data_IF_964346665362
#
_entry.id   IF_964346665362
#
_cell.length_a   1.000
_cell.length_b   1.000
_cell.length_c   1.000
_cell.angle_alpha   90.00
_cell.angle_beta   90.00
_cell.angle_gamma   90.00
#
_symmetry.space_group_name_H-M   'P 1'
#
loop_
_entity.id
_entity.type
_entity.pdbx_description
1 polymer ?
#
# COMPACT_ATOMS: atom_id res chain seq x y z
N UNK A 1 14.95 -38.34 5.36
CA UNK A 1 15.68 -38.12 6.66
C UNK A 1 16.89 -38.89 6.41
N UNK A 2 17.66 -38.03 6.71
CA UNK A 2 19.21 -38.45 6.36
C UNK A 2 19.66 -38.59 7.50
N UNK A 3 20.15 -39.09 8.00
CA UNK A 3 21.16 -39.46 9.21
C UNK A 3 22.10 -39.48 8.58
N UNK A 4 23.03 -38.16 9.48
CA UNK A 4 24.15 -37.47 9.58
C UNK A 4 25.45 -38.78 9.40
N UNK A 5 26.41 -38.54 9.15
CA UNK A 5 27.61 -39.48 9.24
C UNK A 5 27.87 -40.42 10.41
N UNK A 6 27.35 -39.52 11.75
CA UNK A 6 27.31 -40.00 13.26
C UNK A 6 26.35 -40.68 13.28
N UNK A 7 25.20 -40.91 12.64
CA UNK A 7 23.88 -41.51 12.94
C UNK A 7 22.71 -40.31 13.70
N UNK A 8 23.38 -39.32 13.58
CA UNK A 8 22.07 -38.26 14.03
C UNK A 8 21.31 -37.23 12.85
N UNK A 9 20.30 -37.39 12.73
CA UNK A 9 19.26 -35.81 12.40
C UNK A 9 20.28 -34.77 12.04
N UNK A 10 20.02 -34.10 10.81
CA UNK A 10 20.79 -32.85 10.48
C UNK A 10 19.72 -31.63 11.30
N UNK A 11 18.69 -31.95 12.12
CA UNK A 11 17.62 -31.12 12.72
C UNK A 11 16.84 -30.70 11.55
N UNK A 12 16.46 -31.31 10.02
CA UNK A 12 15.94 -30.73 9.29
C UNK A 12 14.63 -30.38 9.22
N UNK A 13 13.76 -29.36 8.42
CA UNK A 13 12.57 -28.60 9.30
C UNK A 13 11.73 -29.93 8.94
N UNK A 14 11.88 -30.81 8.16
CA UNK A 14 11.24 -32.11 7.72
C UNK A 14 11.65 -33.17 7.11
N UNK A 15 11.58 -34.43 7.63
CA UNK A 15 12.45 -35.84 7.35
C UNK A 15 12.12 -36.53 5.82
N UNK A 16 12.76 -36.55 4.90
CA UNK A 16 13.16 -37.18 4.01
C UNK A 16 14.28 -37.99 3.73
N UNK A 17 13.66 -39.09 2.56
CA UNK A 17 14.40 -40.38 2.87
C UNK A 17 14.08 -40.74 1.10
N UNK A 18 15.53 -41.62 0.59
CA UNK A 18 15.16 -41.94 -0.79
C UNK A 18 15.38 -43.49 -0.17
N UNK A 19 14.89 -44.53 -0.64
CA UNK A 19 15.49 -46.04 -0.78
C UNK A 19 16.47 -46.27 -1.89
N UNK A 20 17.62 -46.90 -0.71
CA UNK A 20 18.82 -47.21 -1.86
C UNK A 20 18.45 -48.18 -3.18
N UNK A 21 18.68 -47.87 -4.26
CA UNK A 21 18.99 -48.32 -5.25
C UNK A 21 19.79 -48.35 -5.97
N UNK A 22 20.11 -49.36 -6.87
CA UNK A 22 21.45 -49.89 -7.91
C UNK A 22 21.34 -49.68 -9.21
N UNK A 23 20.10 -48.80 -9.24
CA UNK A 23 20.34 -47.98 -10.90
C UNK A 23 19.99 -46.02 -10.53
N UNK A 24 20.06 -45.99 -11.73
CA UNK A 24 19.68 -44.52 -12.12
C UNK A 24 18.45 -44.10 -11.70
N UNK A 25 17.87 -43.33 -10.22
CA UNK A 25 17.36 -43.04 -9.33
C UNK A 25 16.83 -41.74 -9.59
N UNK A 26 15.16 -41.65 -10.35
CA UNK A 26 15.27 -40.05 -9.75
C UNK A 26 14.17 -40.41 -8.46
N UNK A 27 14.69 -39.57 -7.23
CA UNK A 27 13.86 -39.41 -6.05
C UNK A 27 13.55 -37.97 -6.01
N UNK A 28 11.82 -37.66 -5.94
CA UNK A 28 11.00 -36.30 -6.12
C UNK A 28 10.40 -36.57 -4.64
N UNK A 29 11.02 -35.15 -3.95
CA UNK A 29 10.19 -35.10 -2.83
C UNK A 29 9.98 -33.82 -2.74
N UNK A 30 8.90 -33.11 -2.22
CA UNK A 30 7.71 -31.90 -2.07
C UNK A 30 8.24 -31.43 -1.07
N UNK A 31 8.93 -30.34 -0.42
CA UNK A 31 9.40 -29.67 0.77
C UNK A 31 7.69 -28.79 0.95
N UNK A 32 7.35 -28.93 2.52
CA UNK A 32 5.85 -28.35 3.11
C UNK A 32 6.43 -27.31 3.97
N UNK A 33 7.96 -27.43 4.20
CA UNK A 33 8.56 -26.33 5.55
C UNK A 33 9.34 -25.68 4.51
N UNK A 34 9.84 -24.27 5.25
CA UNK A 34 10.24 -23.93 4.27
C UNK A 34 11.70 -23.62 5.43
N UNK A 35 13.01 -23.59 4.93
CA UNK A 35 14.38 -24.03 5.75
C UNK A 35 15.51 -24.34 4.43
N UNK A 36 16.79 -24.49 5.77
CA UNK A 36 17.92 -25.38 5.55
C UNK A 36 17.58 -26.57 5.75
N UNK A 37 17.96 -27.58 4.83
CA UNK A 37 18.20 -28.84 4.54
C UNK A 37 19.41 -29.57 4.17
N UNK A 38 19.59 -30.47 5.52
CA UNK A 38 21.49 -30.93 5.20
C UNK A 38 20.99 -32.24 4.60
N UNK A 39 22.05 -32.82 3.73
CA UNK A 39 21.97 -34.25 3.72
C UNK A 39 23.23 -35.35 2.72
N UNK A 40 23.00 -36.23 3.47
CA UNK A 40 24.20 -37.23 3.05
C UNK A 40 23.46 -38.58 2.66
N UNK A 41 24.81 -39.08 2.10
CA UNK A 41 24.63 -40.52 1.49
C UNK A 41 24.78 -41.49 2.85
N UNK A 42 23.76 -41.89 3.21
CA UNK A 42 23.69 -43.57 4.57
C UNK A 42 23.97 -44.58 4.10
N UNK A 43 24.73 -45.08 2.86
CA UNK A 43 25.23 -46.20 2.23
C UNK A 43 26.95 -46.19 2.64
N UNK A 44 27.26 -47.02 3.35
CA UNK A 44 28.47 -47.40 3.76
C UNK A 44 29.63 -45.99 4.12
N UNK A 45 30.79 -45.60 3.76
CA UNK A 45 31.58 -44.90 3.81
C UNK A 45 30.97 -43.35 3.26
N UNK A 46 29.81 -43.99 2.23
CA UNK A 46 29.96 -42.22 1.18
C UNK A 46 29.63 -40.74 1.80
N UNK A 47 29.54 -40.92 2.37
CA UNK A 47 29.01 -39.49 3.67
C UNK A 47 30.36 -39.14 4.26
N UNK A 48 31.33 -40.19 4.64
CA UNK A 48 32.37 -40.01 4.77
C UNK A 48 33.33 -39.61 3.83
N UNK A 49 33.47 -39.87 2.64
CA UNK A 49 33.99 -39.52 1.46
C UNK A 49 33.43 -38.10 0.59
N UNK A 50 32.48 -37.45 1.18
CA UNK A 50 32.12 -35.95 1.20
C UNK A 50 31.05 -35.89 0.10
N UNK A 51 29.92 -37.20 -0.10
CA UNK A 51 28.99 -37.02 -0.08
C UNK A 51 28.08 -37.01 0.41
N UNK A 52 27.70 -35.23 0.52
CA UNK A 52 27.16 -34.60 1.47
C UNK A 52 26.24 -33.59 0.59
N UNK A 53 25.18 -32.39 0.94
CA UNK A 53 24.61 -31.85 0.60
C UNK A 53 23.90 -30.85 1.62
N UNK A 54 23.83 -29.53 1.04
CA UNK A 54 22.52 -28.69 1.23
C UNK A 54 21.71 -28.32 0.50
N UNK A 55 20.36 -27.75 0.38
CA UNK A 55 19.52 -26.77 0.08
C UNK A 55 18.68 -26.27 0.81
N UNK A 56 18.51 -25.15 0.12
CA UNK A 56 17.33 -23.87 0.98
C UNK A 56 15.98 -23.84 0.50
N UNK A 57 15.14 -24.48 1.31
CA UNK A 57 13.64 -24.31 0.27
C UNK A 57 13.30 -22.85 1.26
N UNK A 58 12.87 -21.66 0.25
CA UNK A 58 12.16 -20.78 0.63
C UNK A 58 10.58 -21.15 0.69
N UNK A 59 10.37 -20.05 1.42
CA UNK A 59 8.79 -20.17 1.66
C UNK A 59 7.76 -19.88 0.47
N UNK A 60 6.32 -19.88 0.67
CA UNK A 60 6.09 -18.73 -0.95
C UNK A 60 6.52 -17.55 -0.26
N UNK A 61 6.56 -16.73 -1.64
CA UNK A 61 6.93 -15.21 -1.71
C UNK A 61 5.77 -14.59 -0.82
N UNK A 62 6.45 -13.86 -0.34
CA UNK A 62 5.22 -12.96 0.66
C UNK A 62 4.14 -12.37 -0.02
N UNK A 63 2.97 -12.71 0.51
CA UNK A 63 1.73 -11.82 -0.02
C UNK A 63 2.09 -10.69 0.55
N UNK A 64 2.35 -9.82 0.06
CA UNK A 64 2.35 -8.34 0.55
C UNK A 64 1.03 -7.40 -0.04
N UNK A 65 0.83 -6.31 0.92
CA UNK A 65 0.15 -5.57 0.54
C UNK A 65 0.23 -5.10 -1.33
N UNK A 66 1.60 -4.69 -1.55
CA UNK A 66 1.95 -4.52 -2.84
C UNK A 66 1.79 -5.70 -3.67
N UNK A 67 1.48 -7.07 -3.28
CA UNK A 67 1.50 -8.17 -3.92
C UNK A 67 -0.41 -8.46 -4.16
N UNK A 68 -1.18 -7.64 -3.32
CA UNK A 68 -2.58 -7.98 -3.15
C UNK A 68 -2.86 -6.76 -4.50
N UNK A 69 -2.40 -5.69 -4.24
CA UNK A 69 -2.82 -4.58 -5.43
C UNK A 69 -2.12 -4.69 -7.08
N UNK A 70 -1.19 -5.80 -6.84
CA UNK A 70 -0.34 -6.12 -8.49
C UNK A 70 -1.12 -7.10 -8.70
N UNK A 71 -1.70 -7.74 -8.07
CA UNK A 71 -2.20 -9.04 -8.99
C UNK A 71 -3.84 -8.91 -9.02
N UNK A 72 -4.44 -7.84 -8.57
CA UNK A 72 -5.50 -7.23 -8.45
C UNK A 72 -6.10 -6.61 -9.83
N UNK A 73 -7.02 -7.33 -10.58
CA UNK A 73 -7.84 -6.81 -11.96
C UNK A 73 -8.24 -5.68 -11.60
N UNK A 74 -8.52 -5.05 -10.40
CA UNK A 74 -9.36 -4.11 -10.21
C UNK A 74 -8.53 -2.63 -10.00
N UNK A 75 -7.53 -3.00 -9.65
CA UNK A 75 -6.33 -2.15 -9.15
C UNK A 75 -5.54 -1.84 -10.13
N UNK A 76 -5.03 -1.90 -11.22
CA UNK A 76 -4.33 -1.52 -12.43
C UNK A 76 -3.88 -0.27 -12.68
N UNK A 77 -5.07 0.72 -12.26
CA UNK A 77 -4.52 1.76 -11.91
C UNK A 77 -3.68 2.28 -11.15
N UNK A 78 -4.35 2.00 -9.63
CA UNK A 78 -3.38 2.04 -8.43
C UNK A 78 -1.91 1.88 -8.78
N UNK A 79 -1.85 0.41 -8.97
CA UNK A 79 -0.59 -0.50 -9.54
C UNK A 79 0.55 0.61 -10.17
N UNK A 80 -0.14 1.11 -11.54
CA UNK A 80 0.85 1.81 -12.06
C UNK A 80 1.11 3.34 -11.24
N UNK A 81 0.39 3.72 -10.55
CA UNK A 81 0.28 4.70 -9.51
C UNK A 81 1.85 4.51 -8.59
N UNK A 82 1.33 4.03 -8.14
CA UNK A 82 2.68 3.19 -7.12
C UNK A 82 3.75 2.82 -7.70
N UNK A 83 3.60 2.32 -8.38
CA UNK A 83 5.34 2.04 -9.29
C UNK A 83 5.99 3.07 -9.80
N UNK A 84 5.02 4.41 -10.03
CA UNK A 84 5.31 5.74 -10.72
C UNK A 84 6.19 6.29 -9.99
N UNK A 85 5.61 6.25 -8.77
CA UNK A 85 6.20 7.21 -7.05
C UNK A 85 7.14 6.04 -6.60
N UNK A 86 7.62 5.13 -7.02
CA UNK A 86 8.65 3.88 -6.43
C UNK A 86 8.42 3.29 -5.04
N UNK A 87 6.94 3.38 -4.68
CA UNK A 87 6.49 2.72 -3.78
C UNK A 87 6.15 1.38 -3.25
N UNK A 88 6.36 0.44 -4.39
CA UNK A 88 6.43 -0.81 -4.76
C UNK A 88 7.32 -1.30 -3.19
N UNK A 89 8.15 -0.74 -3.16
CA UNK A 89 9.95 -1.14 -1.94
C UNK A 89 8.88 -1.32 -0.47
N UNK A 90 7.85 0.25 -0.59
CA UNK A 90 7.29 0.25 0.64
C UNK A 90 5.93 -0.29 1.26
N UNK A 91 5.24 -0.39 0.34
CA UNK A 91 4.66 -1.50 0.59
C UNK A 91 4.83 -2.76 0.20
N UNK A 92 6.20 -3.22 0.01
CA UNK A 92 6.55 -4.93 0.19
C UNK A 92 7.06 -4.62 1.46
N UNK A 93 7.16 -3.47 2.17
CA UNK A 93 7.85 -3.55 3.49
C UNK A 93 7.38 -4.56 4.88
N UNK A 94 8.41 -4.06 5.71
CA UNK A 94 8.25 -5.00 6.54
C UNK A 94 7.01 -4.25 7.69
N UNK A 95 5.92 -3.41 6.89
CA UNK A 95 4.85 -3.14 8.05
C UNK A 95 5.12 -3.20 9.84
N UNK A 96 3.61 -3.43 9.98
CA UNK A 96 2.20 -3.21 9.74
C UNK A 96 1.45 -1.80 9.09
N UNK A 97 1.40 -2.09 8.07
CA UNK A 97 0.47 -1.32 7.13
C UNK A 97 -1.19 -1.33 7.13
N UNK A 98 -1.80 -0.72 6.75
CA UNK A 98 -3.18 -0.07 6.41
C UNK A 98 -2.81 0.34 5.03
N UNK A 99 -3.63 -0.45 4.00
CA UNK A 99 -4.11 0.52 2.69
C UNK A 99 -5.63 0.34 2.58
N UNK A 100 -6.03 1.81 2.13
CA UNK A 100 -7.27 2.18 1.72
C UNK A 100 -6.93 1.92 0.04
N UNK A 101 -7.62 1.01 -0.22
CA UNK A 101 -7.17 0.50 -1.87
C UNK A 101 -8.32 1.28 -3.08
N UNK A 102 -7.94 2.38 -3.87
CA UNK A 102 -8.95 3.06 -4.93
C UNK A 102 -9.27 1.64 -5.97
N UNK A 103 -10.74 1.49 -6.34
CA UNK A 103 -10.36 0.40 -7.46
C UNK A 103 -10.36 1.24 -8.86
N UNK A 104 -10.03 1.03 -10.03
CA UNK A 104 -9.91 1.20 -11.43
C UNK A 104 -11.04 2.49 -11.64
N UNK A 105 -12.40 1.80 -10.92
CA UNK A 105 -13.66 2.78 -10.57
C UNK A 105 -13.58 4.25 -10.39
N UNK A 106 -12.76 3.71 -8.98
CA UNK A 106 -13.03 5.17 -8.32
C UNK A 106 -11.80 6.40 -9.47
N UNK A 107 -11.05 5.94 -9.27
CA UNK A 107 -10.20 6.65 -10.03
C UNK A 107 -11.23 7.19 -11.80
N UNK A 108 -11.34 6.17 -11.79
CA UNK A 108 -12.27 6.69 -13.53
C UNK A 108 -13.15 7.67 -13.07
N UNK A 109 -13.41 8.03 -11.87
CA UNK A 109 -14.87 9.02 -11.10
C UNK A 109 -14.03 10.26 -11.18
N UNK A 110 -12.67 10.31 -10.97
CA UNK A 110 -12.08 11.65 -11.45
C UNK A 110 -12.27 12.11 -12.48
N UNK A 111 -12.08 13.53 -12.35
CA UNK A 111 -11.84 14.67 -13.18
C UNK A 111 -11.17 14.26 -14.37
N UNK A 112 -11.60 14.69 -15.96
CA UNK A 112 -11.11 13.65 -17.33
C UNK A 112 -9.78 14.19 -17.54
N UNK A 113 -8.77 13.54 -17.45
CA UNK A 113 -7.19 14.32 -17.24
C UNK A 113 -6.33 14.54 -16.21
N UNK A 114 -7.42 14.17 -14.85
CA UNK A 114 -6.36 14.11 -13.73
C UNK A 114 -5.34 13.32 -13.22
N UNK A 115 -5.70 11.53 -13.72
CA UNK A 115 -4.67 11.04 -13.37
C UNK A 115 -3.60 11.28 -14.52
N UNK A 116 -3.67 11.47 -15.78
CA UNK A 116 -2.38 11.52 -16.88
C UNK A 116 -1.72 13.23 -15.51
N UNK A 117 -2.53 13.88 -15.02
CA UNK A 117 -2.02 15.27 -14.64
C UNK A 117 -0.91 14.84 -13.70
N UNK A 118 -1.75 14.03 -12.63
CA UNK A 118 -0.92 13.30 -12.13
C UNK A 118 0.02 12.11 -11.64
N UNK A 119 0.26 11.63 -12.93
CA UNK A 119 1.42 10.95 -13.27
C UNK A 119 2.60 11.68 -13.54
N UNK A 120 2.62 13.40 -13.86
CA UNK A 120 3.44 13.86 -14.69
C UNK A 120 4.00 15.10 -13.37
N UNK A 121 3.42 14.63 -12.08
CA UNK A 121 3.50 15.77 -10.65
C UNK A 121 3.28 14.40 -9.75
N UNK A 122 4.85 13.07 -10.06
CA UNK A 122 5.29 12.38 -8.93
C UNK A 122 4.90 13.15 -7.48
N UNK A 123 5.85 14.23 -7.01
CA UNK A 123 5.51 14.73 -5.56
C UNK A 123 3.99 14.79 -5.16
N UNK A 124 3.02 14.98 -5.56
CA UNK A 124 1.63 15.30 -5.46
C UNK A 124 1.18 13.74 -5.82
N UNK A 125 1.36 12.99 -6.62
CA UNK A 125 0.94 11.78 -6.83
C UNK A 125 1.55 11.05 -5.54
N UNK A 126 2.94 11.22 -4.92
CA UNK A 126 3.06 10.39 -3.94
C UNK A 126 2.61 10.79 -2.76
N UNK A 127 2.21 11.79 -2.66
CA UNK A 127 1.32 12.62 -1.22
C UNK A 127 -0.13 11.74 -1.27
N UNK A 128 -0.78 11.92 -2.51
CA UNK A 128 -2.02 10.85 -2.15
C UNK A 128 -1.92 9.80 -2.07
N UNK A 129 -0.69 9.31 -2.65
CA UNK A 129 -0.68 7.54 -2.16
C UNK A 129 -0.53 7.31 -0.77
N UNK A 130 0.62 8.41 -0.38
CA UNK A 130 1.07 8.40 1.03
C UNK A 130 -0.51 8.56 2.21
N UNK A 131 -1.27 9.13 1.71
CA UNK A 131 -2.64 9.59 2.51
C UNK A 131 -3.75 8.37 2.80
N UNK A 132 -3.25 7.78 1.46
CA UNK A 132 -4.05 6.30 1.59
C UNK A 132 -3.73 4.85 1.94
N UNK A 133 -2.72 5.76 3.12
CA UNK A 133 -1.58 4.48 3.97
C UNK A 133 -1.30 5.17 5.03
N UNK A 134 -1.72 3.90 6.22
CA UNK A 134 -1.36 4.04 7.65
C UNK A 134 -0.39 3.26 7.96
N UNK A 135 0.61 3.89 8.65
CA UNK A 135 1.81 2.62 9.56
C UNK A 135 0.99 2.02 10.74
N UNK A 136 -0.36 1.41 10.48
CA UNK A 136 -0.61 0.43 11.53
C UNK A 136 -1.60 -0.66 10.89
N UNK A 137 -1.83 -1.84 11.16
CA UNK A 137 -2.72 -3.04 10.84
C UNK A 137 -4.24 -2.93 11.14
N UNK A 138 -5.45 -1.72 10.79
CA UNK A 138 -6.24 -1.80 11.46
C UNK A 138 -7.29 -2.19 10.75
N UNK A 139 -7.59 -3.55 10.93
CA UNK A 139 -9.02 -4.11 11.19
C UNK A 139 -10.61 -3.42 10.97
N UNK A 140 -11.36 -3.55 10.49
CA UNK A 140 -12.44 -3.08 10.04
C UNK A 140 -13.38 -3.00 11.71
N UNK A 141 -13.35 -4.19 12.20
CA UNK A 141 -13.33 -4.62 13.76
C UNK A 141 -13.21 -3.67 14.64
N UNK A 142 -11.62 -3.13 14.38
CA UNK A 142 -10.90 -1.87 15.17
C UNK A 142 -11.61 -0.34 15.32
N UNK A 143 -12.31 -0.30 14.02
CA UNK A 143 -12.76 0.98 13.60
C UNK A 143 -14.00 1.48 14.54
N UNK A 144 -13.95 2.92 14.62
CA UNK A 144 -15.10 2.93 15.36
C UNK A 144 -15.90 4.73 14.59
N UNK A 145 -17.38 5.01 14.83
CA UNK A 145 -17.21 6.02 14.05
C UNK A 145 -16.62 7.27 14.92
N UNK A 146 -16.66 8.20 14.02
CA UNK A 146 -15.98 9.28 14.43
C UNK A 146 -14.32 9.68 14.58
N UNK A 147 -13.68 8.26 14.44
CA UNK A 147 -12.04 7.73 15.15
C UNK A 147 -11.32 8.72 13.75
N UNK A 148 -10.23 9.42 14.07
CA UNK A 148 -9.27 9.66 13.56
C UNK A 148 -8.33 9.05 13.16
N UNK A 149 -7.45 8.53 11.98
CA UNK A 149 -6.63 7.81 11.65
C UNK A 149 -5.92 8.70 10.75
N UNK A 150 -4.58 8.57 11.53
CA UNK A 150 -3.85 9.39 10.94
C UNK A 150 -2.35 9.00 9.72
N UNK A 151 -2.19 9.40 8.35
CA UNK A 151 -2.05 8.27 7.25
C UNK A 151 -0.20 8.83 7.29
N UNK A 152 0.10 7.87 6.15
CA UNK A 152 1.66 8.09 6.42
C UNK A 152 2.61 9.56 5.55
N UNK A 153 1.13 10.38 5.32
CA UNK A 153 1.84 11.41 4.47
C UNK A 153 1.85 12.54 5.37
N UNK A 154 1.26 11.67 6.97
CA UNK A 154 0.93 13.27 8.50
C UNK A 154 -0.17 13.98 8.29
N UNK A 155 -0.95 13.58 7.12
CA UNK A 155 -2.65 13.73 7.35
C UNK A 155 -3.58 13.36 8.00
N UNK A 156 -4.43 13.31 8.37
CA UNK A 156 -5.39 12.40 9.28
C UNK A 156 -6.89 12.35 8.05
N UNK A 157 -7.33 10.99 8.54
CA UNK A 157 -8.51 11.00 7.63
C UNK A 157 -9.89 10.31 8.80
N UNK A 158 -10.80 10.63 8.59
CA UNK A 158 -12.38 10.72 9.32
C UNK A 158 -12.77 9.23 9.00
N UNK A 159 -13.20 8.15 9.84
CA UNK A 159 -13.79 7.26 10.23
C UNK A 159 -15.61 7.46 10.00
N UNK A 160 -16.73 7.47 9.38
CA UNK A 160 -17.72 7.11 9.85
C UNK A 160 -18.30 5.75 9.44
N UNK A 161 -19.05 5.71 10.59
CA UNK A 161 -19.99 4.45 10.36
C UNK A 161 -21.49 4.63 10.54
N UNK A 162 -22.13 4.16 9.54
CA UNK A 162 -23.21 4.36 9.51
C UNK A 162 -24.27 2.80 9.42
N UNK A 163 -25.35 2.83 9.02
CA UNK A 163 -26.16 1.98 8.71
C UNK A 163 -26.40 1.47 7.31
N UNK A 164 -25.57 2.10 6.11
CA UNK A 164 -24.69 1.81 4.82
C UNK A 164 -23.44 0.89 4.41
N UNK A 165 -22.81 1.55 5.80
CA UNK A 165 -21.57 0.75 5.87
C UNK A 165 -20.37 1.71 6.14
N UNK A 166 -19.01 1.56 6.09
CA UNK A 166 -18.01 2.20 6.84
C UNK A 166 -17.56 3.19 5.51
N UNK A 167 -17.02 4.15 5.66
CA UNK A 167 -16.47 5.21 5.09
C UNK A 167 -15.52 6.06 5.95
N UNK A 168 -14.48 6.37 4.60
CA UNK A 168 -13.18 6.67 5.24
C UNK A 168 -12.58 8.17 3.93
N UNK A 169 -12.97 9.47 5.15
CA UNK A 169 -13.25 10.93 4.63
C UNK A 169 -14.51 10.46 3.29
N UNK A 170 -15.68 9.70 3.26
CA UNK A 170 -16.46 9.81 2.20
C UNK A 170 -16.46 8.49 1.47
N UNK A 171 -15.28 7.88 1.11
CA UNK A 171 -15.13 6.73 0.76
C UNK A 171 -15.61 5.36 0.99
N UNK A 172 -16.25 4.59 0.39
CA UNK A 172 -17.10 3.71 1.09
C UNK A 172 -16.29 2.44 0.74
N UNK A 173 -16.01 1.79 2.23
CA UNK A 173 -14.93 0.96 2.08
C UNK A 173 -16.11 -0.51 1.41
N UNK A 174 -15.84 -0.70 0.67
CA UNK A 174 -16.76 -1.89 -0.41
C UNK A 174 -16.43 -3.71 -0.23
N UNK A 175 -15.02 -3.57 0.16
CA UNK A 175 -14.37 -4.75 0.56
C UNK A 175 -13.06 -4.71 1.93
N UNK A 176 -13.52 -5.40 2.75
CA UNK A 176 -12.83 -4.59 4.06
C UNK A 176 -11.75 -6.25 4.42
N UNK A 177 -10.74 -5.85 5.32
CA UNK A 177 -9.80 -7.10 5.69
C UNK A 177 -9.26 -7.99 4.93
N UNK A 178 -8.60 -7.77 3.33
CA UNK A 178 -8.22 -8.21 2.97
C UNK A 178 -6.72 -8.33 3.49
N UNK A 179 -6.39 -9.65 4.06
CA UNK A 179 -5.09 -9.89 4.74
C UNK A 179 -3.74 -9.78 3.96
N UNK A 180 -3.16 -9.69 4.37
CA UNK A 180 -1.73 -9.69 3.80
C UNK A 180 -0.30 -10.06 4.47
N UNK A 181 0.66 -10.26 4.50
CA UNK A 181 1.84 -10.80 5.43
C UNK A 181 2.26 -9.60 5.82
N UNK A 182 2.27 -8.01 5.75
CA UNK A 182 2.81 -6.76 6.11
C UNK A 182 1.62 -5.90 6.47
N UNK A 183 0.34 -6.74 6.24
CA UNK A 183 -1.21 -5.39 7.01
C UNK A 183 -2.36 -5.93 6.49
N UNK A 184 -2.99 -5.04 5.97
CA UNK A 184 -4.50 -5.29 5.55
C UNK A 184 -4.85 -4.10 4.43
N UNK A 185 -5.76 -4.82 3.50
CA UNK A 185 -6.07 -3.50 2.42
C UNK A 185 -7.61 -3.61 2.67
N UNK A 186 -8.12 -2.34 2.41
CA UNK A 186 -9.56 -2.36 2.33
C UNK A 186 -9.77 -1.39 1.29
N UNK A 187 -10.23 -2.27 0.14
CA UNK A 187 -10.97 -1.82 -1.15
C UNK A 187 -12.04 -0.16 -0.98
N UNK A 188 -12.02 0.59 -1.27
CA UNK A 188 -12.88 2.08 -1.47
C UNK A 188 -13.51 2.10 -2.55
N UNK A 189 -14.16 2.86 -2.76
CA UNK A 189 -14.82 3.04 -4.00
C UNK A 189 -14.43 4.86 -4.57
N UNK A 190 -13.78 5.44 -3.84
CA UNK A 190 -13.62 7.03 -4.17
C UNK A 190 -11.88 7.04 -4.06
N UNK A 191 -11.42 7.47 -4.61
CA UNK A 191 -9.65 8.40 -4.41
C UNK A 191 -9.75 9.44 -2.93
N UNK A 192 -9.11 9.09 -1.94
CA UNK A 192 -8.73 10.02 -0.77
C UNK A 192 -8.03 11.29 -1.32
N UNK A 193 -8.56 12.29 -1.40
CA UNK A 193 -7.60 13.56 -1.87
C UNK A 193 -7.23 14.91 -0.16
N UNK A 194 -5.95 14.48 -0.34
CA UNK A 194 -5.26 14.72 0.82
C UNK A 194 -5.96 16.60 1.25
N UNK A 195 -6.52 17.29 2.25
CA UNK A 195 -6.67 18.75 1.67
C UNK A 195 -5.31 19.06 1.74
N UNK A 196 -5.28 19.94 0.78
CA UNK A 196 -4.13 21.04 0.46
C UNK A 196 -3.85 21.87 1.56
N UNK A 197 -2.21 22.05 1.96
CA UNK A 197 -2.48 23.83 2.45
C UNK A 197 -1.90 24.98 1.55
N UNK A 198 -2.76 25.84 2.06
CA UNK A 198 -2.23 27.44 1.68
C UNK A 198 -1.06 27.41 2.24
N UNK A 199 -0.57 28.56 1.50
CA UNK A 199 0.67 29.32 1.65
C UNK A 199 0.88 29.95 2.74
N UNK A 200 0.42 30.13 3.85
CA UNK A 200 -0.01 30.13 5.16
C UNK A 200 0.37 28.85 6.35
N UNK A 201 0.22 27.96 5.80
CA UNK A 201 0.52 26.03 6.18
C UNK A 201 -0.58 25.74 6.66
N UNK A 202 -2.20 26.58 6.42
CA UNK A 202 -3.25 26.35 6.91
C UNK A 202 -3.79 24.86 6.15
N UNK A 203 -3.88 23.77 6.78
CA UNK A 203 -4.34 22.72 5.74
C UNK A 203 -6.48 22.61 5.63
N UNK A 204 -6.64 23.20 4.23
CA UNK A 204 -7.35 23.39 3.53
C UNK A 204 -8.04 24.80 3.44
N UNK A 205 -7.50 25.77 4.27
CA UNK A 205 -7.43 27.29 3.76
C UNK A 205 -7.18 27.69 2.30
N UNK A 206 -7.38 29.01 2.36
CA UNK A 206 -7.73 29.49 1.07
C UNK A 206 -6.99 30.75 0.71
N UNK A 207 -5.77 30.78 1.37
CA UNK A 207 -4.48 32.02 0.75
C UNK A 207 -3.63 31.51 -0.18
N UNK A 208 -3.08 32.44 -0.75
CA UNK A 208 -2.87 32.51 -2.33
C UNK A 208 -1.50 32.84 -2.63
N UNK A 209 -0.18 32.41 -2.97
CA UNK A 209 0.08 33.52 -2.96
C UNK A 209 0.48 34.67 -3.94
N UNK A 210 0.08 35.59 -4.29
CA UNK A 210 0.41 37.00 -4.85
C UNK A 210 1.76 37.07 -6.13
N UNK A 211 1.58 38.24 -7.05
CA UNK A 211 2.60 37.97 -8.02
C UNK A 211 3.62 38.59 -7.15
N UNK A 212 3.58 38.52 -5.86
CA UNK A 212 4.97 38.89 -5.53
C UNK A 212 5.47 38.32 -4.10
N UNK A 213 4.88 36.79 -4.15
CA UNK A 213 5.44 35.54 -3.72
C UNK A 213 4.72 35.80 -2.02
N UNK A 214 4.16 36.70 -2.08
CA UNK A 214 2.83 37.19 -0.48
C UNK A 214 1.90 36.43 -0.19
N UNK A 215 1.83 35.23 0.46
CA UNK A 215 0.41 34.58 0.90
C UNK A 215 -0.81 35.63 1.48
N UNK A 216 -1.73 35.84 0.54
CA UNK A 216 -2.73 36.31 0.76
C UNK A 216 -4.23 35.35 0.81
N UNK A 217 -5.17 35.98 2.01
CA UNK A 217 -6.21 35.00 1.59
C UNK A 217 -7.00 35.71 0.12
N UNK A 218 -7.60 34.38 -0.45
CA UNK A 218 -8.33 34.84 -1.50
C UNK A 218 -9.45 36.14 -1.01
N UNK A 219 -9.71 36.87 -2.19
CA UNK A 219 -10.89 37.79 -2.15
C UNK A 219 -11.54 38.04 -3.27
N UNK A 220 -12.82 38.31 -3.40
CA UNK A 220 -13.17 39.48 -4.38
C UNK A 220 -12.89 40.50 -4.01
N UNK A 221 -12.91 41.43 -5.19
CA UNK A 221 -12.63 43.18 -4.93
C UNK A 221 -14.18 43.51 -5.72
N UNK A 222 -14.60 44.37 -4.81
CA UNK A 222 -16.01 45.30 -5.28
C UNK A 222 -15.44 46.36 -5.82
N UNK A 223 -14.90 46.92 -7.25
CA UNK A 223 -15.13 47.92 -7.59
C UNK A 223 -16.09 49.12 -7.83
N UNK A 224 -16.90 48.86 -7.59
CA UNK A 224 -18.00 49.93 -7.30
C UNK A 224 -17.90 50.18 -5.73
N UNK A 225 -17.93 49.23 -4.90
CA UNK A 225 -17.81 49.74 -3.52
C UNK A 225 -16.59 50.17 -2.66
N UNK A 226 -15.74 49.64 -3.78
CA UNK A 226 -14.38 50.15 -3.14
C UNK A 226 -13.98 48.53 -1.64
N UNK A 227 -14.61 47.95 -1.66
CA UNK A 227 -14.63 46.93 -0.47
C UNK A 227 -14.34 45.42 -1.09
N UNK A 228 -12.96 44.76 -0.14
CA UNK A 228 -12.63 43.53 -0.32
C UNK A 228 -13.89 42.46 0.13
N UNK A 229 -14.13 41.23 -0.33
CA UNK A 229 -14.95 39.95 0.61
C UNK A 229 -14.14 39.27 0.67
N UNK A 230 -13.37 38.92 1.62
CA UNK A 230 -12.29 37.49 2.01
C UNK A 230 -13.19 36.61 1.49
N UNK A 231 -12.98 35.41 0.84
CA UNK A 231 -13.60 33.95 0.89
C UNK A 231 -12.78 32.96 2.03
N UNK A 232 -13.54 32.24 2.50
CA UNK A 232 -13.59 30.97 3.21
C UNK A 232 -13.42 29.72 2.25
N UNK A 233 -14.06 29.62 1.24
CA UNK A 233 -14.11 28.83 -0.16
C UNK A 233 -14.26 29.44 -1.24
N UNK A 234 -12.84 29.45 -2.08
CA UNK A 234 -12.94 29.76 -3.56
C UNK A 234 -13.90 28.74 -4.77
N UNK A 235 -14.10 27.59 -4.27
CA UNK A 235 -14.99 26.39 -4.43
C UNK A 235 -15.96 27.01 -5.46
N UNK A 236 -16.50 27.09 -6.74
CA UNK A 236 -17.75 27.25 -7.33
C UNK A 236 -17.71 29.03 -7.35
N UNK A 237 -16.64 29.76 -7.19
CA UNK A 237 -16.68 31.24 -7.21
C UNK A 237 -16.74 31.58 -9.00
N UNK A 238 -17.44 32.06 -9.53
CA UNK A 238 -17.60 32.59 -10.58
C UNK A 238 -17.35 33.95 -10.78
N UNK A 239 -16.39 34.41 -11.07
CA UNK A 239 -16.28 36.38 -11.21
C UNK A 239 -16.72 36.27 -12.74
N UNK A 240 -18.34 37.28 -11.90
CA UNK A 240 -18.14 38.39 -12.98
C UNK A 240 -17.24 39.40 -13.94
N UNK A 241 -17.91 39.82 -14.89
CA UNK A 241 -16.93 40.89 -15.21
C UNK A 241 -17.47 42.39 -14.61
N UNK A 242 -16.08 42.94 -14.10
CA UNK A 242 -15.69 44.14 -13.37
C UNK A 242 -15.17 43.56 -11.63
N UNK A 243 -15.40 42.04 -11.81
CA UNK A 243 -14.76 41.60 -10.60
C UNK A 243 -13.26 40.56 -10.50
N UNK A 244 -12.30 41.33 -10.14
CA UNK A 244 -11.26 40.46 -9.85
C UNK A 244 -10.50 40.47 -8.87
#
# INVERSE_FOLDING_TARGET
>A
DISSITGNSYGNPESFISSPTTGPVLYTHIFTISGSYSYDCSVGSHAQNGMVGSLTVNGPPPNTIYDIVSNSVDHTTLKVAVDACSLDGTLSGAGPFTLFAPTDAAFNALPSGTVPALLNDIPTLTNILLHHAVGDSVMSGMLSNGQIVTTLAGTNLTVTIDTSGVYIDGAQVTVADIVADNGVVHVINAVLIPPTTDCNGIVGGTSLLDSCAVCQQAYIYNFSTNIPTFLNDTAGVIVGPGEA
#
